data_IF_592042839702
#
_entry.id   IF_592042839702
#
_cell.length_a   1.000
_cell.length_b   1.000
_cell.length_c   1.000
_cell.angle_alpha   90.00
_cell.angle_beta   90.00
_cell.angle_gamma   90.00
#
_symmetry.space_group_name_H-M   'P 1'
#
loop_
_entity.id
_entity.type
_entity.pdbx_description
1 polymer ?
#
# COMPACT_ATOMS: atom_id res chain seq x y z
N UNK A 1 -21.01 35.29 -5.93
CA UNK A 1 -20.69 34.50 -4.67
C UNK A 1 -20.77 32.84 -4.89
N UNK A 2 -21.80 31.87 -5.05
CA UNK A 2 -21.52 30.79 -5.10
C UNK A 2 -21.24 30.53 -6.88
N UNK A 3 -21.60 31.30 -7.53
CA UNK A 3 -20.67 31.29 -9.21
C UNK A 3 -19.16 31.32 -9.08
N UNK A 4 -18.85 32.00 -8.21
CA UNK A 4 -17.23 32.47 -7.80
C UNK A 4 -16.71 30.97 -7.11
N UNK A 5 -17.42 30.49 -6.28
CA UNK A 5 -16.96 29.21 -5.38
C UNK A 5 -17.07 28.22 -6.69
N UNK A 6 -17.97 27.76 -7.68
CA UNK A 6 -18.31 27.01 -8.26
C UNK A 6 -16.90 27.03 -9.33
N UNK A 7 -16.63 28.13 -9.96
CA UNK A 7 -15.49 28.23 -10.79
C UNK A 7 -13.81 27.95 -10.37
N UNK A 8 -13.62 28.45 -8.89
CA UNK A 8 -12.70 28.33 -8.03
C UNK A 8 -12.16 26.52 -7.48
N UNK A 9 -13.42 25.85 -7.33
CA UNK A 9 -13.72 24.74 -7.22
C UNK A 9 -13.04 23.77 -8.55
N UNK A 10 -13.74 24.26 -9.80
CA UNK A 10 -13.26 23.37 -10.73
C UNK A 10 -11.90 24.06 -11.33
N UNK A 11 -11.35 25.08 -11.09
CA UNK A 11 -9.96 25.36 -11.69
C UNK A 11 -9.19 24.56 -10.52
N UNK A 12 -8.91 24.61 -9.33
CA UNK A 12 -8.88 23.42 -8.21
C UNK A 12 -8.81 22.19 -8.57
N UNK A 13 -9.84 21.49 -8.85
CA UNK A 13 -10.35 19.82 -9.31
C UNK A 13 -9.06 20.33 -10.97
N UNK A 14 -9.10 20.85 -12.11
CA UNK A 14 -8.11 20.90 -13.34
C UNK A 14 -7.16 21.02 -13.03
N UNK A 15 -6.29 22.08 -11.96
CA UNK A 15 -5.09 21.90 -11.85
C UNK A 15 -4.42 20.57 -10.91
N UNK A 16 -5.18 20.14 -9.90
CA UNK A 16 -5.11 18.92 -9.10
C UNK A 16 -4.96 17.81 -10.48
N UNK A 17 -6.22 17.64 -11.26
CA UNK A 17 -6.13 16.17 -11.71
C UNK A 17 -5.59 16.22 -13.01
N UNK A 18 -5.65 17.65 -14.04
CA UNK A 18 -5.03 17.69 -15.25
C UNK A 18 -3.93 18.56 -15.51
N UNK A 19 -3.30 19.70 -14.88
CA UNK A 19 -2.51 20.31 -15.06
C UNK A 19 -1.24 20.07 -14.60
N UNK A 20 -1.13 18.91 -13.17
CA UNK A 20 -0.59 18.41 -13.04
C UNK A 20 -0.29 16.94 -13.16
N UNK A 21 -0.53 16.63 -14.31
CA UNK A 21 -0.86 15.21 -14.51
C UNK A 21 0.95 14.46 -15.30
N UNK A 22 1.42 14.73 -14.06
CA UNK A 22 3.10 14.02 -14.55
C UNK A 22 3.25 12.77 -14.35
N UNK A 23 4.32 11.93 -15.05
CA UNK A 23 4.40 10.68 -15.07
C UNK A 23 4.40 10.33 -13.17
N UNK A 24 5.00 10.83 -12.60
CA UNK A 24 5.18 11.13 -11.46
C UNK A 24 3.65 10.61 -10.82
N UNK A 25 2.58 11.10 -10.82
CA UNK A 25 1.25 10.89 -10.16
C UNK A 25 0.92 9.96 -10.41
N UNK A 26 1.16 9.08 -11.95
CA UNK A 26 0.36 7.80 -12.28
C UNK A 26 1.24 6.62 -11.56
N UNK A 27 2.58 6.92 -11.25
CA UNK A 27 3.20 6.03 -10.31
C UNK A 27 2.78 6.50 -9.15
N UNK A 28 2.68 7.41 -8.34
CA UNK A 28 1.76 7.14 -7.37
C UNK A 28 0.90 6.85 -7.04
N UNK A 29 -0.12 7.25 -7.80
CA UNK A 29 -1.33 6.39 -8.10
C UNK A 29 -1.16 4.71 -8.46
N UNK A 30 -0.30 4.12 -9.14
CA UNK A 30 -0.20 2.84 -9.07
C UNK A 30 0.11 2.21 -7.36
N UNK A 31 1.49 3.07 -7.23
CA UNK A 31 1.78 2.86 -5.59
C UNK A 31 0.68 2.49 -4.38
N UNK A 32 -0.39 3.68 -4.81
CA UNK A 32 -2.13 3.66 -3.98
C UNK A 32 -2.35 2.40 -4.43
N UNK A 33 -2.68 2.63 -5.28
CA UNK A 33 -3.19 0.99 -5.39
C UNK A 33 -3.19 -0.06 -5.35
N UNK A 34 -1.69 -0.71 -5.53
CA UNK A 34 -0.35 -1.79 -4.80
C UNK A 34 -1.12 -1.49 -2.99
N UNK A 35 -0.77 -0.54 -2.55
CA UNK A 35 -1.15 -0.28 -1.30
C UNK A 35 -2.87 -0.65 -0.94
N UNK A 36 -3.42 -0.47 -1.98
CA UNK A 36 -5.12 -0.87 -1.23
C UNK A 36 -5.32 -2.38 -1.57
N UNK A 37 -4.76 -2.74 -2.54
CA UNK A 37 -4.94 -4.37 -3.28
C UNK A 37 -3.95 -5.07 -1.42
N UNK A 38 -3.19 -4.79 -1.11
CA UNK A 38 -2.92 -5.84 -0.25
C UNK A 38 -4.40 -5.91 0.96
N UNK A 39 -5.04 -5.37 0.67
CA UNK A 39 -6.31 -5.25 1.66
C UNK A 39 -7.16 -6.02 1.56
N UNK A 40 -7.33 -5.74 0.12
CA UNK A 40 -8.06 -6.38 -1.00
C UNK A 40 -7.84 -8.29 -0.86
N UNK A 41 -6.34 -8.36 -1.16
CA UNK A 41 -5.65 -9.98 -0.77
C UNK A 41 -6.16 -10.33 0.05
N UNK A 42 -5.87 -9.63 1.15
CA UNK A 42 -6.27 -9.94 2.92
C UNK A 42 -7.58 -10.10 3.18
N UNK A 43 -8.80 -10.09 2.74
CA UNK A 43 -9.78 -9.69 2.92
C UNK A 43 -10.54 -11.01 1.93
N UNK A 44 -10.11 -10.98 0.73
CA UNK A 44 -10.78 -12.19 0.08
C UNK A 44 -10.00 -13.59 0.41
N UNK A 45 -8.31 -13.56 0.82
CA UNK A 45 -8.29 -14.85 1.77
C UNK A 45 -8.53 -15.20 2.88
N UNK A 46 -9.54 -13.82 4.03
CA UNK A 46 -9.70 -14.15 5.00
C UNK A 46 -11.23 -14.79 4.95
N UNK A 47 -11.92 -14.20 4.23
CA UNK A 47 -13.44 -15.08 3.54
C UNK A 47 -13.79 -16.30 3.09
N UNK A 48 -12.65 -16.90 2.52
CA UNK A 48 -11.88 -18.20 1.72
C UNK A 48 -11.52 -19.17 3.13
N UNK A 49 -10.84 -18.68 3.78
CA UNK A 49 -10.51 -19.20 4.93
C UNK A 49 -11.28 -19.13 6.41
N UNK A 50 -12.47 -18.65 6.74
CA UNK A 50 -13.10 -18.24 7.50
C UNK A 50 -12.44 -18.01 8.59
N UNK A 51 -11.63 -17.07 8.72
CA UNK A 51 -10.59 -16.78 10.19
C UNK A 51 -9.78 -15.66 9.29
N UNK A 52 -9.77 -14.55 10.39
CA UNK A 52 -8.35 -13.66 10.14
C UNK A 52 -6.75 -14.03 9.40
N UNK A 53 -6.78 -14.35 8.63
CA UNK A 53 -5.39 -14.76 8.31
C UNK A 53 -4.71 -13.54 7.26
N UNK A 54 -3.84 -13.77 7.30
CA UNK A 54 -2.21 -12.46 6.75
C UNK A 54 -1.69 -13.20 5.48
N UNK A 55 -2.11 -13.25 4.40
CA UNK A 55 -1.60 -14.26 3.42
C UNK A 55 -0.20 -13.90 3.12
N UNK A 56 1.09 -15.02 2.43
CA UNK A 56 2.20 -13.86 1.98
C UNK A 56 2.24 -13.39 1.39
N UNK A 57 1.21 -13.46 0.10
CA UNK A 57 1.01 -12.20 -0.87
C UNK A 57 1.09 -10.79 -0.41
N UNK A 58 0.46 -10.78 0.73
CA UNK A 58 0.08 -9.56 1.75
C UNK A 58 1.28 -8.74 1.71
N UNK A 59 2.29 -9.37 1.98
CA UNK A 59 3.84 -9.10 2.74
C UNK A 59 4.27 -8.54 1.21
N UNK A 60 4.64 -9.41 0.49
CA UNK A 60 5.32 -8.91 -1.65
C UNK A 60 3.92 -7.43 -1.92
N UNK A 61 3.11 -7.24 -1.78
CA UNK A 61 2.24 -6.38 -1.88
C UNK A 61 2.69 -5.16 -1.21
N UNK A 62 2.95 -5.68 0.25
CA UNK A 62 3.15 -4.23 1.12
C UNK A 62 4.54 -3.27 0.76
N UNK A 63 5.67 -5.01 0.35
CA UNK A 63 7.12 -4.11 -0.14
C UNK A 63 7.21 -3.96 -1.21
N UNK A 64 6.70 -4.64 -2.49
CA UNK A 64 6.54 -3.31 -3.65
C UNK A 64 5.51 -2.13 -3.74
N UNK A 65 4.55 -2.19 -2.75
CA UNK A 65 3.79 -0.65 -2.89
C UNK A 65 4.22 -0.01 -1.71
N UNK A 66 4.92 -0.01 -1.24
CA UNK A 66 5.67 0.22 -0.06
C UNK A 66 7.30 0.84 -0.96
N UNK A 67 8.11 -0.03 -1.49
CA UNK A 67 9.11 0.49 -2.30
C UNK A 67 9.12 1.47 -3.18
N UNK A 68 7.37 1.41 -3.73
CA UNK A 68 7.02 2.72 -4.87
C UNK A 68 7.13 3.94 -4.41
N UNK A 69 6.00 3.67 -3.21
CA UNK A 69 5.72 5.06 -2.54
C UNK A 69 7.06 5.68 -1.98
N UNK A 70 8.30 4.49 -1.39
CA UNK A 70 9.65 5.72 -1.25
C UNK A 70 10.03 6.18 -2.07
N UNK A 71 10.00 5.48 -3.24
CA UNK A 71 11.04 6.08 -4.61
C UNK A 71 9.81 6.97 -4.49
N UNK A 72 8.77 7.43 -4.44
CA UNK A 72 8.15 8.45 -4.93
C UNK A 72 8.26 9.54 -3.72
N UNK A 73 8.53 9.11 -2.53
CA UNK A 73 8.84 10.09 -1.66
C UNK A 73 10.31 10.43 -1.37
N UNK A 74 11.07 10.02 -1.96
CA UNK A 74 12.02 10.28 -2.53
C UNK A 74 12.41 11.62 -3.22
N UNK A 75 11.64 11.41 -4.33
CA UNK A 75 11.91 12.44 -5.78
C UNK A 75 11.25 13.71 -5.28
N UNK A 76 9.61 13.17 -4.56
CA UNK A 76 9.01 14.53 -4.13
C UNK A 76 9.80 15.35 -2.52
N UNK A 77 10.91 14.64 -2.59
CA UNK A 77 11.68 14.92 -1.41
C UNK A 77 10.60 15.27 -0.12
N UNK A 78 9.88 14.21 0.38
CA UNK A 78 8.89 14.31 1.22
C UNK A 78 9.28 13.39 2.84
N UNK A 79 10.35 14.34 3.71
CA UNK A 79 11.05 13.63 4.91
C UNK A 79 10.06 12.37 5.76
N UNK A 80 8.50 12.97 5.69
CA UNK A 80 7.19 11.85 6.90
C UNK A 80 7.41 10.69 5.65
N UNK A 81 7.28 10.79 4.24
CA UNK A 81 7.18 9.73 3.54
C UNK A 81 8.40 8.60 3.71
N UNK A 82 9.35 9.33 3.61
CA UNK A 82 10.68 8.36 3.31
C UNK A 82 10.81 7.63 4.92
N UNK A 83 10.71 8.33 6.09
CA UNK A 83 11.06 7.93 7.21
C UNK A 83 10.06 6.94 7.55
N UNK A 84 8.55 7.11 7.20
CA UNK A 84 7.18 5.95 7.21
C UNK A 84 7.42 4.84 6.43
N UNK A 85 7.78 5.16 5.55
CA UNK A 85 8.06 4.06 4.36
C UNK A 85 9.16 3.34 4.52
N UNK A 86 10.33 3.78 4.84
CA UNK A 86 11.15 3.40 5.18
C UNK A 86 11.43 2.05 6.40
N UNK A 87 11.10 2.75 7.40
CA UNK A 87 10.34 1.37 8.47
C UNK A 87 9.52 0.42 8.08
N UNK A 88 8.16 0.72 7.63
CA UNK A 88 7.35 0.17 7.25
C UNK A 88 8.33 -1.14 6.41
N UNK A 89 8.70 -0.65 5.20
CA UNK A 89 9.23 -2.20 4.26
C UNK A 89 9.66 -2.85 5.50
N UNK A 90 11.04 -2.28 6.06
CA UNK A 90 11.46 -3.03 6.73
C UNK A 90 11.11 -4.05 8.18
N UNK A 91 10.24 -3.55 8.37
CA UNK A 91 9.16 -4.71 9.41
C UNK A 91 8.48 -5.87 7.96
N UNK A 92 7.74 -5.06 7.14
CA UNK A 92 7.69 -6.10 6.03
C UNK A 92 8.76 -7.28 5.46
N UNK A 93 9.37 -6.91 5.38
CA UNK A 93 10.73 -7.74 5.04
C UNK A 93 11.01 -8.05 6.07
N UNK A 94 11.13 -8.12 7.52
CA UNK A 94 11.46 -9.05 8.82
C UNK A 94 10.39 -9.87 8.75
N UNK A 95 8.91 -9.60 8.44
CA UNK A 95 8.23 -10.51 8.54
C UNK A 95 8.21 -11.41 7.85
N UNK A 96 8.36 -11.05 6.44
CA UNK A 96 8.47 -12.28 5.21
C UNK A 96 9.24 -13.47 5.45
N UNK A 97 10.20 -12.45 5.85
CA UNK A 97 11.51 -13.60 6.61
C UNK A 97 11.26 -14.89 7.33
N UNK A 98 10.68 -14.00 8.59
CA UNK A 98 10.65 -15.24 9.79
C UNK A 98 8.88 -16.02 9.00
N UNK A 99 8.28 -15.30 8.55
CA UNK A 99 7.30 -16.86 7.45
C UNK A 99 8.09 -17.33 6.30
N UNK A 100 9.18 -17.37 5.90
CA UNK A 100 10.12 -18.19 5.14
C UNK A 100 10.81 -19.09 6.06
N UNK A 101 11.23 -18.91 7.24
CA UNK A 101 11.85 -19.55 8.34
C UNK A 101 11.80 -20.61 8.98
N UNK A 102 9.85 -20.26 8.73
CA UNK A 102 9.04 -21.27 9.74
C UNK A 102 8.95 -22.36 8.70
N UNK A 103 9.73 -23.95 9.26
CA UNK A 103 8.86 -24.86 8.54
C UNK A 103 7.89 -25.19 8.03
N UNK A 104 6.81 -25.55 7.08
CA UNK A 104 5.73 -25.55 6.80
C UNK A 104 5.08 -26.52 7.22
N UNK A 105 5.34 -26.90 8.37
CA UNK A 105 4.84 -27.88 9.42
C UNK A 105 3.75 -27.98 9.95
N UNK A 106 2.95 -26.81 10.60
CA UNK A 106 2.20 -26.11 11.52
C UNK A 106 0.81 -25.59 11.23
N UNK A 107 0.83 -26.20 9.91
CA UNK A 107 -0.76 -25.47 9.29
C UNK A 107 -2.08 -26.24 9.86
N UNK A 108 -2.02 -27.66 10.78
CA UNK A 108 -2.65 -28.49 11.00
C UNK A 108 -3.23 -28.43 12.28
N UNK A 109 -2.31 -27.86 13.35
CA UNK A 109 -2.24 -28.83 14.50
C UNK A 109 -2.89 -27.79 15.78
N UNK A 110 -2.75 -26.33 15.35
CA UNK A 110 -3.04 -25.20 16.55
C UNK A 110 -4.89 -25.01 16.39
N UNK A 111 -5.51 -25.60 15.89
CA UNK A 111 -7.12 -25.63 16.34
C UNK A 111 -7.78 -26.76 16.47
N UNK A 112 -7.07 -27.31 17.77
CA UNK A 112 -7.23 -28.85 18.93
C UNK A 112 -6.37 -28.80 20.10
N UNK A 113 -6.69 -27.83 21.03
CA UNK A 113 -6.23 -27.95 22.39
C UNK A 113 -7.00 -26.46 23.10
#
# INVERSE_FOLDING_TARGET
>A
MIIQFGQDLYAYLYDVFFTRFDFWLLFGLIAQLLFTARFLVQWIASERAGRSVVPTAFWFFSIIGGGMTLVYGIIRREPIIIIGQSLATFIYVRNLVLIARTPKTRDGEGARS
#
